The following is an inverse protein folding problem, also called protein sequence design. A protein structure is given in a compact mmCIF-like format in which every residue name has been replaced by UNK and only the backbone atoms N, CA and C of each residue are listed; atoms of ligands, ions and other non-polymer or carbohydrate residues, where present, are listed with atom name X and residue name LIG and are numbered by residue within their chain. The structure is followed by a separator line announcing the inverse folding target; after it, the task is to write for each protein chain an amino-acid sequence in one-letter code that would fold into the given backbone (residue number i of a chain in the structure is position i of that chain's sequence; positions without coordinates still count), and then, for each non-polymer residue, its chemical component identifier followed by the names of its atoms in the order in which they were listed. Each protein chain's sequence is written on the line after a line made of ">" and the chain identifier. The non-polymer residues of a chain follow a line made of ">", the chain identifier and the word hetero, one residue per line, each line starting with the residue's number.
data_IF_681264282866
#
_entry.id   IF_681264282866
#
_cell.length_a   1.000
_cell.length_b   1.000
_cell.length_c   1.000
_cell.angle_alpha   90.00
_cell.angle_beta   90.00
_cell.angle_gamma   90.00
#
_symmetry.space_group_name_H-M   'P 1'
#
loop_
_entity.id
_entity.type
_entity.pdbx_description
1 polymer ?
#
# COMPACT_ATOMS: atom_id res chain seq x y z
N UNK A 1 -4.44 15.58 1.34
CA UNK A 1 -4.07 14.65 0.55
C UNK A 1 -2.65 13.90 0.76
N UNK A 2 -1.94 13.18 -0.18
CA UNK A 2 -0.45 12.66 0.11
C UNK A 2 0.13 13.57 0.04
N UNK A 3 0.13 13.97 -1.36
CA UNK A 3 1.25 15.48 -1.17
C UNK A 3 1.16 16.40 -0.78
N UNK A 4 0.35 16.83 0.07
CA UNK A 4 0.43 18.14 1.28
C UNK A 4 1.10 17.11 2.55
N UNK A 5 1.15 15.92 2.62
CA UNK A 5 1.18 15.32 3.95
C UNK A 5 2.75 15.40 3.50
N UNK A 6 3.72 14.87 2.18
CA UNK A 6 4.46 14.94 1.78
C UNK A 6 5.55 16.52 1.94
N UNK A 7 4.85 17.89 1.47
CA UNK A 7 5.29 18.81 1.23
C UNK A 7 5.42 19.01 3.46
N UNK A 8 4.55 19.00 3.69
CA UNK A 8 4.23 19.10 5.23
C UNK A 8 5.60 18.30 6.19
N UNK A 9 5.82 16.76 5.30
CA UNK A 9 7.18 16.49 6.11
C UNK A 9 8.54 17.09 5.80
N UNK A 10 8.55 17.79 4.27
CA UNK A 10 9.62 18.18 3.51
C UNK A 10 10.01 19.33 4.47
N UNK A 11 8.76 19.77 4.70
CA UNK A 11 9.24 21.70 5.71
C UNK A 11 9.59 21.17 6.69
N UNK A 12 9.41 20.48 7.73
CA UNK A 12 9.70 19.96 9.07
C UNK A 12 11.43 19.34 8.67
N UNK A 13 11.68 18.93 7.79
CA UNK A 13 13.04 18.43 7.65
C UNK A 13 13.96 19.56 7.41
N UNK A 14 14.53 20.45 8.21
CA UNK A 14 15.53 21.56 7.59
C UNK A 14 16.61 21.68 8.20
N UNK A 15 17.12 20.15 7.92
CA UNK A 15 18.57 20.00 7.88
C UNK A 15 19.01 19.09 6.77
N UNK A 16 17.82 19.40 5.46
CA UNK A 16 18.22 18.30 4.44
C UNK A 16 18.77 19.32 3.86
N UNK A 17 20.35 18.96 3.04
CA UNK A 17 21.15 19.44 1.85
C UNK A 17 20.50 19.54 0.77
N UNK A 18 20.12 20.25 -0.36
CA UNK A 18 20.34 20.07 -1.24
C UNK A 18 20.74 18.42 -2.36
N UNK A 19 20.03 17.92 -2.84
CA UNK A 19 21.02 16.84 -3.54
C UNK A 19 20.27 15.15 -2.90
N UNK A 20 20.58 14.45 -2.92
CA UNK A 20 20.43 12.67 -3.25
C UNK A 20 20.21 12.41 -2.12
N UNK A 21 19.77 13.13 -0.92
CA UNK A 21 19.46 12.96 0.15
C UNK A 21 18.13 11.64 0.09
N UNK A 22 17.84 10.61 0.74
CA UNK A 22 16.52 10.01 1.40
C UNK A 22 15.36 10.92 1.32
N UNK A 23 14.29 10.49 0.96
CA UNK A 23 13.15 11.02 1.11
C UNK A 23 12.80 10.82 2.29
N UNK A 24 12.39 9.96 2.82
CA UNK A 24 12.52 9.45 4.32
C UNK A 24 13.70 9.51 5.01
N UNK A 25 14.13 9.85 6.34
CA UNK A 25 14.98 9.54 6.95
C UNK A 25 15.08 8.97 8.19
N UNK A 26 15.54 7.89 8.95
CA UNK A 26 15.13 7.60 10.03
C UNK A 26 15.77 8.75 10.98
N UNK A 27 14.94 8.97 12.16
CA UNK A 27 14.83 10.41 13.17
C UNK A 27 14.88 9.32 14.82
N UNK A 28 15.27 8.64 14.74
CA UNK A 28 16.37 7.92 16.26
C UNK A 28 17.30 6.95 15.49
N UNK A 29 18.24 6.58 16.75
CA UNK A 29 18.88 5.44 16.97
C UNK A 29 20.40 5.91 16.06
N UNK A 30 20.66 4.80 15.57
CA UNK A 30 22.05 4.71 15.12
C UNK A 30 22.14 5.31 13.91
N UNK A 31 21.11 4.89 13.16
CA UNK A 31 21.06 5.21 11.70
C UNK A 31 20.13 7.07 12.17
N UNK A 32 20.21 7.62 12.51
CA UNK A 32 19.40 8.48 12.38
C UNK A 32 20.25 9.77 11.55
N UNK A 33 19.55 10.23 10.31
CA UNK A 33 19.59 11.28 9.28
C UNK A 33 19.96 9.92 7.83
N UNK A 34 20.03 8.64 8.54
CA UNK A 34 20.45 7.74 7.38
C UNK A 34 18.74 7.52 6.58
N UNK A 35 19.09 7.09 5.46
CA UNK A 35 17.39 6.17 4.36
C UNK A 35 17.00 5.38 5.46
N UNK A 36 15.35 5.48 5.54
CA UNK A 36 14.70 4.65 6.33
C UNK A 36 14.46 3.11 6.00
N UNK A 37 15.00 2.03 6.71
CA UNK A 37 15.32 1.01 6.81
C UNK A 37 13.90 0.41 6.40
N UNK A 38 13.70 -0.79 5.48
CA UNK A 38 12.65 -1.31 5.35
C UNK A 38 11.73 -2.11 6.62
N UNK A 39 12.21 -2.48 7.19
CA UNK A 39 11.88 -2.58 8.81
C UNK A 39 11.40 -0.91 9.65
N UNK A 40 11.78 -0.36 9.45
CA UNK A 40 11.63 1.07 10.19
C UNK A 40 10.25 1.30 9.57
N UNK A 41 9.53 1.23 7.81
CA UNK A 41 8.51 1.58 7.21
C UNK A 41 7.43 -0.06 7.80
N UNK A 42 8.05 -1.22 7.52
CA UNK A 42 7.12 -2.12 8.38
C UNK A 42 6.70 -1.46 10.04
N UNK A 43 7.54 -1.15 10.70
CA UNK A 43 7.38 -0.68 12.43
C UNK A 43 6.53 0.60 12.16
N UNK A 44 6.22 1.52 11.14
CA UNK A 44 5.30 2.85 10.88
C UNK A 44 4.21 2.28 10.55
N UNK A 45 4.00 1.24 9.97
CA UNK A 45 2.49 0.87 9.22
C UNK A 45 1.89 -0.24 9.97
N UNK A 46 2.93 -1.37 11.03
CA UNK A 46 2.39 -1.79 12.11
C UNK A 46 1.79 -0.50 13.29
N UNK A 47 2.33 0.14 13.56
CA UNK A 47 2.12 0.85 14.83
C UNK A 47 0.69 1.68 14.69
N UNK A 48 0.66 2.29 13.15
CA UNK A 48 -0.64 2.58 12.68
C UNK A 48 -1.82 1.75 12.29
N UNK A 49 -1.73 0.28 12.12
CA UNK A 49 -2.88 -0.47 12.12
C UNK A 49 -3.05 -0.42 13.43
N UNK A 50 -2.22 -0.70 14.29
CA UNK A 50 -2.47 -0.73 16.07
C UNK A 50 -3.35 0.15 16.06
N UNK A 51 -3.08 1.25 16.10
CA UNK A 51 -3.77 2.24 16.25
C UNK A 51 -5.02 2.78 15.71
N UNK A 52 -5.48 2.40 14.75
CA UNK A 52 -6.62 1.80 13.70
C UNK A 52 -7.58 1.02 14.99
N UNK A 53 -6.90 0.36 15.32
CA UNK A 53 -7.65 -1.33 15.75
C UNK A 53 -7.94 -2.24 14.82
N UNK A 54 -7.04 -2.34 13.65
CA UNK A 54 -6.97 -3.54 12.33
C UNK A 54 -5.89 -4.51 13.43
N UNK A 55 -6.91 -5.65 13.86
CA UNK A 55 -6.63 -6.85 14.21
C UNK A 55 -6.54 -7.46 13.24
N UNK A 56 -5.21 -7.82 12.22
CA UNK A 56 -5.01 -8.53 11.29
C UNK A 56 -3.92 -9.16 11.22
N UNK A 57 -3.51 -10.30 11.57
CA UNK A 57 -1.99 -11.00 11.49
C UNK A 57 -0.96 -10.49 10.45
N UNK A 58 0.17 -10.12 10.70
CA UNK A 58 0.92 -10.26 9.94
C UNK A 58 0.85 -9.01 8.38
N UNK A 59 -0.20 -7.98 8.90
CA UNK A 59 -0.35 -6.65 8.52
C UNK A 59 0.48 -6.06 8.24
N UNK A 60 1.22 -5.58 7.08
CA UNK A 60 2.82 -5.12 6.35
C UNK A 60 2.49 -4.16 5.46
N UNK A 61 3.11 -3.59 4.94
CA UNK A 61 3.33 -2.46 3.75
C UNK A 61 2.99 -3.28 2.41
N UNK A 62 2.80 -4.35 2.72
CA UNK A 62 2.98 -5.70 1.16
C UNK A 62 0.95 -5.61 1.27
N UNK A 63 0.62 -6.20 2.57
CA UNK A 63 -0.96 -5.86 3.03
C UNK A 63 -1.68 -4.93 2.19
N UNK A 64 -1.34 -3.81 2.69
CA UNK A 64 -1.61 -2.35 2.11
C UNK A 64 -1.58 -2.56 0.75
N UNK A 65 -0.41 -2.73 -0.22
CA UNK A 65 -0.16 -2.83 -1.51
C UNK A 65 -1.65 -3.77 -2.28
N UNK A 66 -1.51 -5.07 -1.52
CA UNK A 66 -2.71 -6.19 -1.72
C UNK A 66 -4.35 -4.93 -1.73
N UNK A 67 -4.64 -4.64 -0.73
CA UNK A 67 -5.50 -3.79 -0.38
C UNK A 67 -6.08 -2.50 -1.48
N UNK A 68 -5.19 -1.95 -1.76
CA UNK A 68 -4.71 -0.75 -2.55
C UNK A 68 -5.27 -1.50 -4.35
N UNK A 69 -4.66 -2.53 -4.72
CA UNK A 69 -4.75 -3.38 -5.73
C UNK A 69 -6.45 -4.25 -6.04
N UNK A 70 -6.77 -4.80 -5.20
CA UNK A 70 -8.13 -5.12 -4.59
C UNK A 70 -8.82 -3.99 -4.91
N UNK A 71 -8.91 -3.08 -4.42
CA UNK A 71 -10.20 -2.22 -4.18
C UNK A 71 -10.05 -1.40 -5.66
N UNK A 72 -8.93 -1.24 -6.45
CA UNK A 72 -9.31 -0.46 -7.57
C UNK A 72 -9.77 -1.44 -8.76
N UNK A 73 -9.37 -2.79 -8.53
CA UNK A 73 -10.14 -3.96 -9.48
C UNK A 73 -11.72 -4.02 -9.23
N UNK A 74 -12.22 -3.81 -7.99
CA UNK A 74 -13.67 -3.94 -7.25
C UNK A 74 -14.23 -3.30 -8.19
N UNK A 75 -13.44 -1.39 -8.08
CA UNK A 75 -13.80 -0.58 -8.75
C UNK A 75 -14.06 -0.41 -10.20
N UNK A 76 -13.47 -1.32 -10.90
CA UNK A 76 -13.87 -1.97 -12.79
C UNK A 76 -12.59 -1.32 -13.24
N UNK A 77 -11.44 -1.18 -12.39
CA UNK A 77 -10.41 -0.66 -13.29
C UNK A 77 -9.98 -1.43 -14.33
N UNK A 78 -9.33 -1.23 -15.21
CA UNK A 78 -8.75 -2.17 -16.64
C UNK A 78 -7.29 -2.96 -15.60
N UNK A 79 -7.63 -4.26 -15.61
CA UNK A 79 -6.14 -5.32 -15.27
C UNK A 79 -4.96 -5.03 -16.18
N UNK A 80 -5.05 -4.49 -17.11
CA UNK A 80 -4.01 -4.15 -17.35
C UNK A 80 -3.02 -2.85 -16.79
N UNK A 81 -4.09 -1.71 -16.82
CA UNK A 81 -3.58 -0.73 -16.65
C UNK A 81 -3.26 -0.97 -14.94
N UNK A 82 -3.82 -1.15 -14.15
CA UNK A 82 -3.23 -2.22 -12.68
C UNK A 82 -2.08 -2.43 -12.97
N UNK A 83 -1.75 -3.59 -13.76
CA UNK A 83 -0.72 -4.39 -13.89
C UNK A 83 0.68 -2.80 -14.02
N UNK A 84 0.36 -2.30 -14.74
CA UNK A 84 1.52 -1.07 -14.88
C UNK A 84 1.30 -0.36 -14.14
N UNK A 85 0.39 0.13 -12.92
CA UNK A 85 0.68 1.29 -12.05
C UNK A 85 1.13 0.07 -10.94
N UNK A 86 1.03 -1.40 -10.78
CA UNK A 86 1.92 -2.06 -9.90
C UNK A 86 3.23 -2.21 -10.28
N UNK A 87 3.56 -1.95 -11.66
CA UNK A 87 4.98 -2.67 -12.26
C UNK A 87 5.31 -4.19 -12.25
N UNK A 88 4.07 -4.96 -12.44
CA UNK A 88 4.46 -6.26 -12.65
C UNK A 88 4.68 -6.70 -14.16
N UNK A 89 5.77 -7.45 -13.90
CA UNK A 89 6.35 -8.30 -15.39
C UNK A 89 5.42 -8.81 -15.90
N UNK A 90 4.62 -9.64 -15.05
CA UNK A 90 3.34 -10.53 -15.53
C UNK A 90 2.10 -10.47 -15.17
N UNK A 91 1.29 -10.08 -16.07
CA UNK A 91 -0.64 -10.09 -15.71
C UNK A 91 -1.19 -11.43 -14.48
N UNK A 92 -0.44 -12.63 -14.64
CA UNK A 92 -0.71 -13.69 -14.10
C UNK A 92 -0.88 -12.97 -12.31
N UNK A 93 0.53 -12.49 -11.99
CA UNK A 93 0.14 -12.16 -10.42
C UNK A 93 -0.58 -10.93 -10.15
N UNK A 94 -1.40 -10.22 -11.18
CA UNK A 94 -2.24 -9.27 -10.84
C UNK A 94 -3.48 -9.68 -10.65
N UNK A 95 -3.87 -10.76 -11.22
CA UNK A 95 -4.69 -11.72 -11.50
C UNK A 95 -4.80 -11.95 -10.14
N UNK A 96 -4.05 -12.45 -9.53
CA UNK A 96 -4.43 -13.09 -7.88
C UNK A 96 -5.04 -12.19 -7.04
N UNK A 97 -4.77 -10.73 -7.37
CA UNK A 97 -5.93 -10.14 -6.79
C UNK A 97 -7.22 -9.59 -7.42
N UNK A 98 -7.38 -10.24 -8.47
CA UNK A 98 -9.23 -9.75 -9.17
C UNK A 98 -9.73 -11.35 -8.59
N UNK A 99 -10.78 -10.40 -7.75
CA UNK A 99 -11.79 -10.84 -6.91
C UNK A 99 -13.04 -10.95 -8.13
N UNK A 100 -13.48 -9.98 -8.93
CA UNK A 100 -14.60 -10.15 -9.42
C UNK A 100 -15.41 -11.55 -10.08
N UNK A 101 -14.32 -12.30 -10.33
CA UNK A 101 -14.66 -14.03 -10.92
C UNK A 101 -15.50 -14.49 -9.33
N UNK A 102 -15.20 -14.44 -8.28
CA UNK A 102 -15.86 -14.74 -7.13
C UNK A 102 -16.84 -14.43 -6.12
N UNK A 103 -17.51 -13.40 -6.73
CA UNK A 103 -18.10 -12.29 -6.13
C UNK A 103 -19.59 -13.81 -6.03
N UNK A 104 -20.06 -14.12 -4.78
CA UNK A 104 -21.40 -14.71 -4.26
C UNK A 104 -22.40 -14.29 -5.51
N UNK A 105 -22.87 -12.93 -5.78
CA UNK A 105 -23.77 -12.68 -6.32
C UNK A 105 -24.03 -12.79 -7.94
N UNK A 106 -22.68 -13.32 -8.22
CA UNK A 106 -22.25 -13.59 -9.92
C UNK A 106 -22.61 -14.95 -9.85
N UNK A 107 -22.77 -15.77 -8.97
CA UNK A 107 -23.17 -17.42 -8.47
C UNK A 107 -24.59 -17.68 -9.25
N UNK A 108 -24.52 -18.31 -10.58
CA UNK A 108 -26.09 -18.75 -10.97
C UNK A 108 -26.71 -19.05 -9.80
N UNK A 109 -26.62 -19.26 -8.56
CA UNK A 109 -27.10 -20.48 -7.42
C UNK A 109 -27.74 -19.22 -6.77
N UNK A 110 -27.27 -18.01 -7.04
CA UNK A 110 -27.85 -16.71 -5.99
C UNK A 110 -28.85 -16.10 -6.24
N UNK A 111 -29.11 -16.24 -7.43
CA UNK A 111 -30.58 -15.87 -8.49
C UNK A 111 -31.68 -16.65 -8.11
N UNK A 112 -31.36 -17.47 -7.84
CA UNK A 112 -32.39 -18.54 -7.13
C UNK A 112 -33.67 -18.20 -6.25
N UNK A 113 -34.73 -17.73 -6.56
CA UNK A 113 -35.43 -16.95 -5.58
C UNK A 113 -36.60 -18.14 -5.29
N UNK A 114 -36.35 -19.22 -3.81
CA UNK A 114 -37.40 -19.79 -3.45
C UNK A 114 -38.58 -19.46 -3.30
#
# INVERSE_FOLDING_TARGET
>A
MAAERLHAYLERDGQREPGNDPLFRSLRGRTTGSGTSANGIYKVVAQWTHAAGIQVDGLGVHGLRATATTNVLEYDADIAKVQVWLGHANISTTRLYDRRGQRSEDSPTFKVKY
#
